data_IF_125164887448
#
_entry.id   IF_125164887448
#
_cell.length_a   1.000
_cell.length_b   1.000
_cell.length_c   1.000
_cell.angle_alpha   90.00
_cell.angle_beta   90.00
_cell.angle_gamma   90.00
#
_symmetry.space_group_name_H-M   'P 1'
#
loop_
_entity.id
_entity.type
_entity.pdbx_description
1 polymer ?
#
# COMPACT_ATOMS: atom_id res chain seq x y z
N UNK A 1 -9.06 16.19 20.92
CA UNK A 1 -9.19 15.03 19.66
C UNK A 1 -7.97 14.17 19.62
N UNK A 2 -7.78 13.09 20.07
CA UNK A 2 -6.84 12.26 20.00
C UNK A 2 -6.72 11.51 18.89
N UNK A 3 -6.00 10.78 18.24
CA UNK A 3 -5.32 9.88 17.20
C UNK A 3 -4.97 8.28 17.50
N UNK A 4 -5.72 7.31 17.53
CA UNK A 4 -5.25 6.38 17.50
C UNK A 4 -5.00 5.31 16.42
N UNK A 5 -4.01 4.58 16.14
CA UNK A 5 -2.73 3.52 15.65
C UNK A 5 -3.27 2.21 16.03
N UNK A 6 -4.90 2.13 15.60
CA UNK A 6 -5.31 0.67 16.37
C UNK A 6 -5.10 -0.80 15.03
N UNK A 7 -4.05 -1.52 15.14
CA UNK A 7 -3.00 -2.04 13.53
C UNK A 7 -3.90 -3.74 13.82
N UNK A 8 -4.79 -4.09 14.84
CA UNK A 8 -5.70 -5.25 14.96
C UNK A 8 -6.67 -4.98 16.18
N UNK A 9 -7.62 -5.92 15.40
CA UNK A 9 -9.02 -5.36 15.99
C UNK A 9 -9.25 -5.86 17.78
N UNK A 10 -8.21 -6.98 18.35
CA UNK A 10 -7.97 -6.69 19.36
C UNK A 10 -7.41 -5.50 20.50
N UNK A 11 -6.10 -4.53 19.72
CA UNK A 11 -6.19 -3.20 19.84
C UNK A 11 -7.20 -2.28 20.21
N UNK A 12 -7.81 -2.51 19.29
CA UNK A 12 -9.24 -1.53 19.19
C UNK A 12 -10.52 -1.79 19.99
N UNK A 13 -10.21 -3.06 20.37
CA UNK A 13 -11.36 -3.38 21.55
C UNK A 13 -11.01 -3.39 23.04
N UNK A 14 -9.17 -3.36 23.31
CA UNK A 14 -8.51 -2.75 24.71
C UNK A 14 -8.95 -1.28 24.53
N UNK A 15 -8.26 -0.85 23.41
CA UNK A 15 -8.60 0.98 23.91
C UNK A 15 -10.45 1.29 24.22
N UNK A 16 -10.92 0.53 23.46
CA UNK A 16 -12.45 0.89 23.91
C UNK A 16 -12.77 0.26 25.35
N UNK A 17 -12.45 -0.57 25.76
CA UNK A 17 -13.04 -0.74 26.99
C UNK A 17 -12.35 -0.29 28.06
N UNK A 18 -11.36 0.82 28.17
CA UNK A 18 -10.12 1.51 28.99
C UNK A 18 -11.14 3.16 28.73
N UNK A 19 -11.64 3.21 27.41
CA UNK A 19 -12.03 4.42 27.05
C UNK A 19 -13.33 5.42 26.44
N UNK A 20 -14.22 4.16 26.57
CA UNK A 20 -15.24 3.97 25.35
C UNK A 20 -16.29 5.37 26.64
N UNK A 21 -16.65 5.43 27.87
CA UNK A 21 -17.11 6.66 28.27
C UNK A 21 -16.37 7.60 28.78
N UNK A 22 -15.18 7.56 28.76
CA UNK A 22 -14.31 9.13 28.95
C UNK A 22 -13.83 9.50 27.66
N UNK A 23 -13.87 9.49 26.67
CA UNK A 23 -13.93 9.98 25.31
C UNK A 23 -14.95 10.00 24.31
N UNK A 24 -15.46 10.98 23.89
CA UNK A 24 -16.44 11.36 23.14
C UNK A 24 -15.97 11.14 21.51
N UNK A 25 -14.78 11.10 21.34
CA UNK A 25 -14.28 10.90 20.23
C UNK A 25 -12.77 10.58 19.35
N UNK A 26 -12.67 9.73 18.77
CA UNK A 26 -11.08 9.20 18.55
C UNK A 26 -11.16 8.94 17.08
N UNK A 27 -9.74 9.72 16.44
CA UNK A 27 -9.30 9.53 14.91
C UNK A 27 -8.90 8.01 15.06
N UNK A 28 -9.50 6.70 14.42
CA UNK A 28 -8.70 5.64 13.88
C UNK A 28 -7.99 6.25 12.55
N UNK A 29 -6.56 5.71 12.42
CA UNK A 29 -5.85 5.94 11.57
C UNK A 29 -5.60 4.52 11.16
N UNK A 30 -6.06 4.40 9.46
CA UNK A 30 -5.87 3.57 8.48
C UNK A 30 -4.99 4.03 7.75
N UNK A 31 -3.63 2.72 7.88
CA UNK A 31 -2.60 2.85 6.47
C UNK A 31 -3.09 1.96 5.45
N UNK A 32 -3.03 2.75 4.43
CA UNK A 32 -3.30 1.99 3.04
C UNK A 32 -2.28 0.75 2.98
N UNK A 33 -2.28 -0.30 2.99
CA UNK A 33 -1.94 -1.69 3.19
C UNK A 33 -0.85 -2.04 2.07
N UNK A 34 -1.06 -0.97 0.61
CA UNK A 34 -0.26 -1.54 -0.82
C UNK A 34 -0.10 -0.55 -0.94
N UNK A 35 0.06 1.29 -0.77
CA UNK A 35 0.90 2.13 -1.19
C UNK A 35 2.05 2.26 -0.85
N UNK A 36 3.03 2.03 -2.08
CA UNK A 36 4.62 2.63 -1.97
C UNK A 36 5.14 1.37 -2.15
N UNK A 37 6.66 1.89 -2.45
CA UNK A 37 7.39 1.16 -2.67
C UNK A 37 7.94 0.15 -1.72
N UNK A 38 6.93 -0.06 -1.02
CA UNK A 38 7.60 -1.66 -0.15
C UNK A 38 6.80 -3.04 -0.57
N UNK A 39 6.11 -2.90 -1.93
CA UNK A 39 5.60 -4.32 -2.74
C UNK A 39 6.54 -4.68 -3.50
N UNK A 40 7.61 -3.85 -3.58
CA UNK A 40 8.52 -4.27 -4.56
C UNK A 40 10.08 -4.63 -3.75
N UNK A 41 9.92 -4.01 -2.50
CA UNK A 41 11.36 -4.68 -1.60
C UNK A 41 11.50 -6.22 -1.71
N UNK A 42 10.01 -6.66 -1.53
CA UNK A 42 10.41 -8.53 -0.99
C UNK A 42 11.23 -9.07 -2.66
N UNK A 43 11.48 -7.97 -3.41
CA UNK A 43 11.95 -8.33 -4.90
C UNK A 43 13.21 -7.51 -5.52
N UNK A 44 13.91 -7.98 -4.84
CA UNK A 44 15.43 -6.94 -4.86
C UNK A 44 15.82 -6.57 -6.19
N UNK A 45 15.48 -7.51 -7.38
CA UNK A 45 16.01 -6.81 -8.80
C UNK A 45 14.88 -5.99 -9.22
N UNK A 46 13.41 -6.53 -8.78
CA UNK A 46 12.19 -6.02 -9.52
C UNK A 46 12.75 -4.23 -8.43
N UNK A 47 12.90 -4.32 -7.52
CA UNK A 47 13.46 -2.78 -6.44
C UNK A 47 14.40 -2.07 -7.31
N UNK A 48 15.52 -2.76 -7.72
CA UNK A 48 16.65 -1.95 -8.39
C UNK A 48 16.33 -1.11 -9.52
N UNK A 49 15.36 -1.87 -10.47
CA UNK A 49 14.80 -1.46 -11.66
C UNK A 49 14.05 -0.60 -11.28
N UNK A 50 13.11 -0.71 -10.54
CA UNK A 50 11.80 0.47 -9.91
C UNK A 50 12.34 1.59 -9.82
N UNK A 51 13.73 1.44 -8.78
CA UNK A 51 14.33 2.86 -8.47
C UNK A 51 14.91 3.72 -9.28
N UNK A 52 15.51 3.21 -10.13
CA UNK A 52 16.08 3.78 -11.55
C UNK A 52 15.42 4.41 -12.27
N UNK A 53 13.95 4.42 -12.44
CA UNK A 53 12.73 4.30 -12.78
C UNK A 53 12.34 6.32 -12.62
N UNK A 54 12.17 7.62 -13.97
CA UNK A 54 11.82 8.29 -13.83
C UNK A 54 11.13 8.55 -12.70
N UNK A 55 10.38 9.84 -11.78
CA UNK A 55 9.72 9.71 -11.07
C UNK A 55 7.65 9.84 -11.42
N UNK A 56 7.61 10.08 -12.62
CA UNK A 56 6.87 10.25 -13.46
C UNK A 56 6.53 8.82 -13.62
N UNK A 57 7.29 7.79 -14.11
CA UNK A 57 6.98 6.25 -14.31
C UNK A 57 6.60 5.67 -13.06
N UNK A 58 7.71 5.86 -12.11
CA UNK A 58 7.31 5.16 -10.41
C UNK A 58 5.77 5.88 -9.91
N UNK A 59 5.34 6.83 -10.01
CA UNK A 59 3.88 7.41 -9.76
C UNK A 59 2.93 6.40 -10.42
N UNK A 60 3.25 6.34 -12.15
CA UNK A 60 2.25 5.90 -12.68
C UNK A 60 2.04 4.11 -12.74
N UNK A 61 3.33 3.68 -11.76
CA UNK A 61 3.09 2.03 -11.67
C UNK A 61 2.11 2.45 -10.38
N UNK A 62 2.76 3.04 -9.40
CA UNK A 62 1.97 2.81 -7.81
C UNK A 62 0.40 3.16 -8.13
N UNK A 63 -0.04 4.49 -9.37
CA UNK A 63 -1.50 4.96 -9.37
C UNK A 63 -2.22 3.32 -10.17
N UNK A 64 -1.91 2.57 -11.22
CA UNK A 64 -1.72 1.43 -11.85
C UNK A 64 -2.31 0.64 -11.19
N UNK A 65 -1.44 0.49 -10.22
CA UNK A 65 -1.97 -0.70 -8.96
C UNK A 65 -2.70 -0.34 -8.07
N UNK A 66 -2.70 0.77 -7.63
CA UNK A 66 -3.18 1.19 -6.54
C UNK A 66 -5.00 1.72 -7.29
N UNK A 67 -5.22 1.99 -8.40
CA UNK A 67 -6.60 2.20 -9.05
C UNK A 67 -7.60 0.81 -9.23
N UNK A 68 -6.71 -0.51 -8.75
CA UNK A 68 -7.78 -1.38 -8.83
C UNK A 68 -8.28 -1.75 -7.59
N UNK A 69 -9.76 -1.97 -7.69
CA UNK A 69 -10.33 -1.82 -6.19
C UNK A 69 -10.05 -3.16 -5.48
N UNK A 70 -10.13 -4.09 -6.25
CA UNK A 70 -10.46 -5.46 -5.41
C UNK A 70 -8.58 -5.84 -5.68
N UNK A 71 -8.27 -6.86 -3.86
CA UNK A 71 -6.79 -7.14 -3.76
C UNK A 71 -6.61 -8.27 -4.83
N UNK A 72 -7.20 -9.22 -5.44
CA UNK A 72 -6.91 -9.72 -6.66
C UNK A 72 -6.34 -9.25 -7.79
N UNK A 73 -7.19 -8.29 -7.89
CA UNK A 73 -6.60 -7.40 -9.30
C UNK A 73 -5.41 -6.92 -8.47
N UNK A 74 -5.27 -6.11 -7.59
CA UNK A 74 -3.94 -5.44 -7.08
C UNK A 74 -2.89 -6.66 -7.28
N UNK A 75 -2.79 -7.78 -7.00
CA UNK A 75 -1.81 -8.69 -6.97
C UNK A 75 -1.96 -9.31 -8.41
N UNK A 76 -2.56 -8.85 -9.28
CA UNK A 76 -2.38 -9.41 -10.24
C UNK A 76 -1.07 -8.55 -11.09
N UNK A 77 -1.97 -7.18 -10.97
CA UNK A 77 -1.14 -6.09 -11.50
C UNK A 77 0.36 -6.05 -10.97
N UNK A 78 0.43 -6.42 -9.61
CA UNK A 78 1.68 -6.11 -8.83
C UNK A 78 2.76 -7.35 -9.47
N UNK A 79 2.15 -8.82 -9.99
CA UNK A 79 2.97 -9.76 -10.68
C UNK A 79 3.31 -9.42 -12.11
N UNK A 80 2.47 -8.45 -13.23
CA UNK A 80 3.08 -7.79 -13.87
C UNK A 80 3.91 -7.15 -14.12
N UNK A 81 3.81 -6.21 -13.15
CA UNK A 81 4.64 -5.20 -12.78
C UNK A 81 6.28 -5.79 -12.57
N UNK A 82 6.18 -6.60 -11.54
CA UNK A 82 7.26 -7.13 -11.57
C UNK A 82 8.22 -8.11 -12.65
N UNK A 83 7.38 -8.73 -13.00
CA UNK A 83 7.63 -8.96 -14.61
C UNK A 83 8.34 -8.04 -15.60
N UNK A 84 7.41 -7.25 -16.12
CA UNK A 84 7.62 -5.64 -16.95
C UNK A 84 9.21 -5.21 -16.47
N UNK A 85 8.98 -4.98 -15.18
CA UNK A 85 10.79 -4.55 -14.45
C UNK A 85 11.32 -5.41 -14.56
N UNK A 86 11.47 -6.57 -14.50
CA UNK A 86 12.36 -7.70 -14.72
C UNK A 86 12.90 -7.85 -16.08
N UNK A 87 11.93 -7.82 -17.34
CA UNK A 87 12.00 -7.34 -18.59
C UNK A 87 12.40 -5.94 -19.03
N UNK A 88 12.79 -5.46 -17.86
CA UNK A 88 13.57 -3.52 -18.60
C UNK A 88 11.96 -2.91 -19.49
N UNK A 89 10.73 -3.38 -19.18
CA UNK A 89 10.09 -2.99 -20.12
C UNK A 89 8.76 -1.39 -19.22
N UNK A 90 7.87 -1.18 -19.38
CA UNK A 90 7.49 -0.22 -19.32
C UNK A 90 5.50 -0.91 -19.58
N UNK A 91 4.55 -1.00 -18.55
CA UNK A 91 3.76 -1.30 -18.70
C UNK A 91 2.98 -0.58 -19.93
N UNK A 92 2.30 -0.71 -20.49
CA UNK A 92 1.35 -0.17 -21.90
C UNK A 92 0.34 0.68 -20.91
N UNK A 93 0.51 1.46 -20.09
CA UNK A 93 -0.32 2.58 -19.71
C UNK A 93 -0.56 3.39 -20.52
N UNK A 94 -1.96 2.87 -20.89
CA UNK A 94 -2.97 3.76 -21.97
C UNK A 94 -3.54 4.92 -20.86
#
# INVERSE_FOLDING_TARGET
MKTLDARTPEQWRSWLAEHHDSESEVWLVFHKRHTGPSMFRKRPMAWRQFESLPPSHRRNYIAWIDSAKRQATKRRRLQEAVRLLAAGKTPGLK
#
